data_IF_416470520011
#
_entry.id   IF_416470520011
#
_cell.length_a   1.000
_cell.length_b   1.000
_cell.length_c   1.000
_cell.angle_alpha   90.00
_cell.angle_beta   90.00
_cell.angle_gamma   90.00
#
_symmetry.space_group_name_H-M   'P 1'
#
loop_
_entity.id
_entity.type
_entity.pdbx_description
1 polymer ?
#
# COMPACT_ATOMS: atom_id res chain seq x y z
N UNK A 1 -15.28 -0.71 -19.89
CA UNK A 1 -13.96 -0.82 -19.73
C UNK A 1 -13.97 -0.33 -18.58
N UNK A 2 -13.51 -1.43 -17.50
CA UNK A 2 -13.53 -1.10 -16.06
C UNK A 2 -11.77 -0.10 -15.77
N UNK A 3 -12.40 0.59 -16.07
CA UNK A 3 -11.01 1.77 -15.30
C UNK A 3 -10.65 1.28 -13.62
N UNK A 4 -10.13 0.67 -13.39
CA UNK A 4 -10.46 0.23 -11.91
C UNK A 4 -9.53 1.60 -11.54
N UNK A 5 -9.80 2.18 -10.26
CA UNK A 5 -9.82 3.65 -10.05
C UNK A 5 -8.48 3.07 -9.36
N UNK A 6 -7.81 4.15 -9.63
CA UNK A 6 -6.61 4.78 -8.50
C UNK A 6 -6.53 4.24 -7.74
N UNK A 7 -7.53 4.36 -6.99
CA UNK A 7 -7.64 4.47 -5.48
C UNK A 7 -8.03 2.47 -5.04
N UNK A 8 -8.57 1.46 -5.80
CA UNK A 8 -9.16 0.45 -5.97
C UNK A 8 -7.81 -0.51 -6.62
N UNK A 9 -6.64 0.38 -7.37
CA UNK A 9 -5.28 -0.95 -7.37
C UNK A 9 -4.66 -0.56 -5.90
N UNK A 10 -4.73 1.07 -5.35
CA UNK A 10 -4.31 0.67 -3.67
C UNK A 10 -4.90 0.03 -2.98
N UNK A 11 -5.93 -0.20 -3.20
CA UNK A 11 -7.25 -1.28 -2.10
C UNK A 11 -6.35 -2.24 -2.00
N UNK A 12 -6.21 -3.05 -3.53
CA UNK A 12 -6.27 -4.16 -3.58
C UNK A 12 -5.12 -4.91 -3.35
N UNK A 13 -3.78 -3.98 -2.91
CA UNK A 13 -2.40 -3.93 -2.74
C UNK A 13 -2.72 -4.00 -1.13
N UNK A 14 -3.14 -2.80 -0.92
CA UNK A 14 -3.53 -2.98 0.43
C UNK A 14 -4.26 -3.88 1.84
N UNK A 15 -5.26 -4.92 0.47
CA UNK A 15 -5.82 -5.89 1.14
C UNK A 15 -4.50 -7.12 1.04
N UNK A 16 -3.61 -6.94 0.31
CA UNK A 16 -2.29 -8.05 0.18
C UNK A 16 -1.38 -8.21 0.89
N UNK A 17 -1.29 -6.82 1.85
CA UNK A 17 -0.52 -6.81 2.73
C UNK A 17 -0.75 -7.47 4.11
N UNK A 18 0.15 -8.07 4.75
CA UNK A 18 -0.50 -8.97 5.99
C UNK A 18 -0.46 -8.00 7.29
N UNK A 19 -1.19 -8.40 8.51
CA UNK A 19 -1.22 -7.63 9.62
C UNK A 19 -0.48 -6.98 9.92
N UNK A 20 1.24 -7.97 10.07
CA UNK A 20 2.23 -7.44 10.66
C UNK A 20 2.48 -6.23 10.05
N UNK A 21 2.87 -6.63 8.52
CA UNK A 21 3.24 -5.54 8.30
C UNK A 21 2.24 -3.59 7.85
N UNK A 22 1.15 -4.04 7.89
CA UNK A 22 0.23 -2.92 8.03
C UNK A 22 0.72 -1.33 8.93
N UNK A 23 1.39 -2.12 10.17
CA UNK A 23 2.21 -0.77 11.38
C UNK A 23 3.03 -0.52 10.38
N UNK A 24 3.94 -1.18 9.70
CA UNK A 24 5.43 -0.65 8.75
C UNK A 24 5.02 0.34 7.92
N UNK A 25 3.67 -0.08 7.05
CA UNK A 25 2.77 0.53 5.95
C UNK A 25 2.32 2.28 6.62
N UNK A 26 1.62 1.88 7.74
CA UNK A 26 1.18 3.08 8.21
C UNK A 26 2.16 3.90 8.77
N UNK A 27 3.64 3.64 9.12
CA UNK A 27 4.79 4.36 9.74
C UNK A 27 4.94 4.92 8.38
N UNK A 28 5.68 4.20 7.39
CA UNK A 28 6.19 4.94 6.03
C UNK A 28 4.96 5.71 5.42
N UNK A 29 3.49 5.46 5.33
CA UNK A 29 2.52 6.66 5.01
C UNK A 29 2.82 7.77 5.74
N UNK A 30 2.84 8.01 7.05
CA UNK A 30 2.21 8.60 7.75
C UNK A 30 0.69 8.61 8.16
N UNK A 31 0.10 7.81 7.35
CA UNK A 31 -1.47 7.28 7.99
C UNK A 31 -1.66 6.58 9.17
N UNK A 32 -2.66 6.74 9.84
CA UNK A 32 -2.93 5.67 10.93
C UNK A 32 -3.34 4.76 10.68
N UNK A 33 -2.70 3.24 11.53
CA UNK A 33 -3.35 2.31 10.93
C UNK A 33 -4.74 1.90 11.23
N UNK A 34 -5.30 2.59 12.09
CA UNK A 34 -6.66 2.91 12.08
C UNK A 34 -7.64 3.40 11.12
N UNK A 35 -6.68 3.88 9.93
CA UNK A 35 -7.78 4.25 8.82
C UNK A 35 -7.42 3.98 7.64
N UNK A 36 -6.10 3.07 7.96
CA UNK A 36 -5.57 1.89 6.90
C UNK A 36 -6.93 0.62 6.69
N UNK A 37 -7.05 0.49 8.33
CA UNK A 37 -7.82 -0.86 8.83
C UNK A 37 -9.49 -0.33 8.13
N UNK A 38 -9.65 0.86 8.49
CA UNK A 38 -10.93 1.61 7.82
C UNK A 38 -11.32 1.61 6.30
N UNK A 39 -9.96 2.10 5.77
CA UNK A 39 -9.90 1.48 3.95
C UNK A 39 -10.16 -0.08 3.64
N UNK A 40 -8.90 -0.67 4.26
CA UNK A 40 -8.68 -2.10 4.13
C UNK A 40 -10.37 -2.70 4.34
N UNK A 41 -10.96 -2.47 4.98
CA UNK A 41 -12.33 -3.34 5.12
C UNK A 41 -13.65 -1.82 4.23
N UNK A 42 -13.34 -1.10 3.75
CA UNK A 42 -14.22 -0.38 2.63
C UNK A 42 -15.01 0.74 3.85
N UNK A 43 -15.05 0.88 5.24
CA UNK A 43 -15.26 1.82 5.66
C UNK A 43 -15.24 3.41 5.53
N UNK A 44 -13.68 3.28 4.64
CA UNK A 44 -13.43 4.83 4.22
C UNK A 44 -13.79 4.62 2.78
N UNK A 45 -14.78 4.82 2.13
CA UNK A 45 -14.70 4.98 0.78
C UNK A 45 -13.80 5.83 0.14
N UNK A 46 -13.64 7.11 0.54
CA UNK A 46 -13.40 8.47 -0.09
C UNK A 46 -12.20 8.85 0.89
N UNK A 47 -10.71 7.75 0.97
CA UNK A 47 -9.38 8.74 1.36
C UNK A 47 -9.12 10.04 0.22
N UNK A 48 -8.36 11.02 1.10
CA UNK A 48 -8.00 11.82 0.66
C UNK A 48 -7.01 11.34 -0.48
N UNK A 49 -6.60 12.13 -1.74
CA UNK A 49 -5.48 12.05 -2.22
C UNK A 49 -4.11 11.98 -2.07
N UNK A 50 -3.77 12.61 -1.10
CA UNK A 50 -2.07 12.58 -0.71
C UNK A 50 -2.03 11.42 0.35
N UNK A 51 -3.43 10.76 1.36
CA UNK A 51 -3.17 9.16 1.50
C UNK A 51 -2.92 8.37 0.57
N UNK A 52 -4.13 8.25 -0.79
CA UNK A 52 -3.97 7.30 -1.98
C UNK A 52 -2.47 7.44 -2.11
N UNK A 53 -2.07 8.12 -2.38
CA UNK A 53 -1.45 8.69 -3.32
C UNK A 53 0.35 8.41 -2.50
N UNK A 54 0.58 8.63 -1.28
CA UNK A 54 1.29 7.97 -0.23
C UNK A 54 1.71 6.37 -0.16
N UNK A 55 0.25 5.86 -0.48
CA UNK A 55 0.11 4.61 -0.14
C UNK A 55 0.77 3.64 -1.43
N UNK A 56 0.52 4.25 -2.88
CA UNK A 56 0.75 4.06 -4.28
C UNK A 56 2.07 4.00 -4.22
N UNK A 57 3.00 5.30 -3.67
CA UNK A 57 4.40 5.13 -3.79
C UNK A 57 5.00 4.38 -2.98
N UNK A 58 4.42 3.94 -1.58
CA UNK A 58 5.27 2.80 -0.70
C UNK A 58 4.91 1.50 -1.27
N UNK A 59 3.83 1.34 -2.55
CA UNK A 59 3.63 0.13 -2.84
C UNK A 59 4.78 -0.09 -4.06
N UNK A 60 4.90 1.34 -4.96
CA UNK A 60 5.62 1.23 -6.07
C UNK A 60 6.97 0.71 -5.99
N UNK A 61 7.59 1.45 -4.41
CA UNK A 61 8.78 1.36 -4.32
C UNK A 61 8.48 -0.24 -3.70
N UNK A 62 7.90 -1.03 -3.19
CA UNK A 62 8.13 -2.70 -2.45
C UNK A 62 7.94 -3.48 -4.17
N UNK A 63 7.70 -2.65 -5.07
CA UNK A 63 7.25 -3.54 -6.23
C UNK A 63 8.51 -3.64 -6.86
N UNK A 64 9.32 -1.79 -7.11
CA UNK A 64 10.23 -1.79 -7.53
C UNK A 64 11.64 -2.33 -6.64
N UNK A 65 11.79 -2.78 -5.76
CA UNK A 65 12.60 -3.10 -4.54
C UNK A 65 13.45 -4.31 -5.24
N UNK A 66 14.37 -4.10 -6.05
CA UNK A 66 15.21 -5.29 -6.37
C UNK A 66 15.43 -6.79 -5.39
N UNK A 67 14.57 -7.44 -5.24
CA UNK A 67 14.48 -8.63 -4.54
C UNK A 67 16.22 -9.10 -4.15
N UNK A 68 16.64 -9.42 -2.56
CA UNK A 68 17.38 -8.91 -2.37
C UNK A 68 18.70 -9.89 -3.05
N UNK A 69 19.95 -8.94 -3.89
CA UNK A 69 20.41 -9.88 -4.85
C UNK A 69 21.30 -10.55 -4.59
N UNK A 70 20.49 -11.94 -5.14
CA UNK A 70 20.92 -13.16 -4.81
C UNK A 70 22.15 -13.50 -5.54
N UNK A 71 23.14 -13.57 -4.41
CA UNK A 71 24.50 -13.45 -4.58
C UNK A 71 24.69 -13.69 -6.15
N UNK A 72 25.53 -12.99 -7.23
CA UNK A 72 26.59 -13.31 -8.40
C UNK A 72 27.50 -13.70 -7.36
N UNK A 73 27.45 -15.11 -7.43
CA UNK A 73 28.59 -15.97 -7.74
C UNK A 73 30.15 -14.94 -8.10
N UNK A 74 30.85 -14.34 -7.69
CA UNK A 74 31.90 -14.21 -8.52
C UNK A 74 32.85 -15.48 -8.26
#
# INVERSE_FOLDING_TARGET
>A
MNEISFFERVLVRLKAVPYAELQAVADATNVSISHLRKIRYGETRNPGVQTVQALHDYFEILDNLPGPAKNQSV
#
